data_IF_339872640027
#
_entry.id   IF_339872640027
#
_cell.length_a   1.000
_cell.length_b   1.000
_cell.length_c   1.000
_cell.angle_alpha   90.00
_cell.angle_beta   90.00
_cell.angle_gamma   90.00
#
_symmetry.space_group_name_H-M   'P 1'
#
loop_
_entity.id
_entity.type
_entity.pdbx_description
1 polymer ?
#
# COMPACT_ATOMS: atom_id res chain seq x y z
N UNK A 1 5.51 30.85 -49.36
CA UNK A 1 4.79 30.38 -48.33
C UNK A 1 5.14 29.34 -47.49
N UNK A 2 6.75 28.52 -47.52
CA UNK A 2 7.00 27.36 -46.93
C UNK A 2 7.52 28.15 -45.97
N UNK A 3 8.48 29.12 -45.31
CA UNK A 3 9.04 28.97 -43.90
C UNK A 3 8.27 29.68 -43.05
N UNK A 4 7.49 30.00 -43.17
CA UNK A 4 6.12 30.25 -41.53
C UNK A 4 5.86 29.24 -41.44
N UNK A 5 5.55 27.96 -41.49
CA UNK A 5 5.13 26.65 -41.07
C UNK A 5 6.63 25.87 -40.01
N UNK A 6 7.56 26.29 -40.36
CA UNK A 6 8.63 25.49 -39.57
C UNK A 6 8.74 26.47 -38.19
N UNK A 7 9.04 28.05 -38.26
CA UNK A 7 8.66 28.07 -36.91
C UNK A 7 7.56 28.17 -35.64
N UNK A 8 6.20 28.01 -36.46
CA UNK A 8 5.24 27.40 -35.26
C UNK A 8 5.20 26.22 -35.13
N UNK A 9 6.11 24.88 -35.43
CA UNK A 9 5.86 24.12 -35.12
C UNK A 9 7.36 23.42 -34.24
N UNK A 10 8.18 24.31 -34.21
CA UNK A 10 9.01 24.56 -32.96
C UNK A 10 8.80 25.16 -31.34
N UNK A 11 8.23 26.04 -31.85
CA UNK A 11 7.06 26.58 -30.72
C UNK A 11 6.41 25.66 -29.58
N UNK A 12 5.58 25.31 -30.67
CA UNK A 12 4.73 24.17 -30.18
C UNK A 12 5.18 22.87 -29.34
N UNK A 13 6.48 22.85 -29.97
CA UNK A 13 7.51 21.33 -29.51
C UNK A 13 7.96 22.13 -27.77
N UNK A 14 8.56 23.26 -28.02
CA UNK A 14 9.04 23.94 -26.75
C UNK A 14 8.07 24.37 -25.46
N UNK A 15 6.84 24.13 -26.26
CA UNK A 15 5.77 24.23 -24.78
C UNK A 15 5.45 23.42 -24.35
N UNK A 16 5.09 22.14 -24.98
CA UNK A 16 5.10 20.77 -24.23
C UNK A 16 6.67 20.23 -23.22
N UNK A 17 8.00 20.96 -23.06
CA UNK A 17 8.97 20.58 -22.47
C UNK A 17 8.61 21.37 -21.26
N UNK A 18 8.26 22.51 -21.03
CA UNK A 18 8.14 24.00 -20.26
C UNK A 18 7.09 24.13 -19.46
N UNK A 19 6.13 22.52 -19.26
CA UNK A 19 5.00 21.96 -18.27
C UNK A 19 5.76 20.93 -17.42
N UNK A 20 6.24 20.91 -16.42
CA UNK A 20 6.01 19.92 -15.89
C UNK A 20 4.50 19.72 -15.58
N UNK A 21 3.92 18.42 -16.06
CA UNK A 21 2.77 18.14 -15.49
C UNK A 21 2.80 18.16 -14.13
N UNK A 22 2.88 18.54 -13.31
CA UNK A 22 2.61 18.01 -11.73
C UNK A 22 1.30 17.21 -11.99
N UNK A 23 1.12 15.96 -12.39
CA UNK A 23 0.23 14.63 -12.35
C UNK A 23 -0.37 15.28 -10.35
N UNK A 24 -1.09 15.94 -10.30
CA UNK A 24 -1.76 15.63 -8.99
C UNK A 24 -2.92 14.08 -9.12
N UNK A 25 -1.49 13.43 -8.63
CA UNK A 25 -1.57 12.11 -8.64
C UNK A 25 -3.35 12.04 -7.65
N UNK A 26 -4.39 11.11 -7.93
CA UNK A 26 -5.53 11.25 -7.14
C UNK A 26 -4.52 10.88 -6.00
N UNK A 27 -4.78 11.42 -4.34
CA UNK A 27 -4.94 10.94 -3.28
C UNK A 27 -5.75 9.45 -3.56
N UNK A 28 -6.57 9.19 -4.18
CA UNK A 28 -7.52 8.16 -4.18
C UNK A 28 -6.81 6.90 -5.28
N UNK A 29 -5.86 6.38 -4.54
CA UNK A 29 -5.34 4.99 -5.35
C UNK A 29 -6.77 3.98 -4.95
N UNK A 30 -7.46 3.52 -6.06
CA UNK A 30 -8.28 2.38 -6.03
C UNK A 30 -7.44 1.25 -5.65
N UNK A 31 -7.26 0.74 -4.21
CA UNK A 31 -6.44 -0.51 -4.02
C UNK A 31 -7.03 -1.63 -4.63
N UNK A 32 -6.78 -2.36 -5.90
CA UNK A 32 -7.13 -2.87 -7.11
C UNK A 32 -8.37 -4.13 -6.00
N UNK A 33 -8.78 -4.63 -6.89
CA UNK A 33 -9.54 -5.67 -6.39
C UNK A 33 -9.64 -7.01 -5.70
N UNK A 34 -8.37 -7.09 -5.22
CA UNK A 34 -7.49 -7.68 -3.95
C UNK A 34 -8.00 -7.09 -2.70
N UNK A 35 -7.80 -6.02 -2.19
CA UNK A 35 -8.28 -5.67 -1.04
C UNK A 35 -9.35 -6.01 0.00
N UNK A 36 -9.03 -6.75 1.16
CA UNK A 36 -10.13 -7.80 1.53
C UNK A 36 -10.73 -6.85 2.90
N UNK A 37 -11.80 -7.22 2.46
CA UNK A 37 -12.79 -6.16 3.57
C UNK A 37 -13.06 -7.34 4.89
N UNK A 38 -12.72 -8.43 4.14
CA UNK A 38 -12.83 -8.87 5.57
C UNK A 38 -12.19 -10.26 5.19
N UNK A 39 -11.22 -11.17 6.63
CA UNK A 39 -10.46 -11.98 6.05
C UNK A 39 -10.81 -12.89 7.32
N UNK A 40 -11.25 -14.02 6.67
CA UNK A 40 -12.15 -15.63 7.18
C UNK A 40 -11.08 -16.03 7.85
N UNK A 41 -10.92 -16.43 9.04
CA UNK A 41 -10.29 -17.16 10.18
C UNK A 41 -10.26 -18.50 9.64
N UNK A 42 -9.62 -19.96 9.48
CA UNK A 42 -9.65 -21.03 9.38
C UNK A 42 -10.01 -21.69 10.60
N UNK A 43 -10.48 -22.88 10.82
CA UNK A 43 -10.61 -23.48 12.14
C UNK A 43 -9.70 -24.05 12.91
N UNK A 44 -9.43 -24.45 14.17
CA UNK A 44 -8.88 -24.65 14.92
C UNK A 44 -7.56 -24.84 14.14
N UNK A 45 -6.01 -24.69 14.22
CA UNK A 45 -4.65 -24.83 13.65
C UNK A 45 -4.77 -24.76 11.84
N UNK A 46 -5.92 -24.35 11.12
CA UNK A 46 -5.84 -23.72 9.94
C UNK A 46 -5.85 -22.62 10.08
N UNK A 47 -5.12 -21.72 8.69
CA UNK A 47 -4.87 -20.19 8.73
C UNK A 47 -5.92 -20.26 7.40
N UNK A 48 -6.91 -19.57 7.62
CA UNK A 48 -7.75 -19.20 6.52
C UNK A 48 -7.07 -18.25 5.30
N UNK A 49 -8.62 -18.43 4.92
CA UNK A 49 -8.01 -17.69 3.49
C UNK A 49 -7.37 -16.59 3.24
N UNK A 50 -6.50 -16.40 2.25
CA UNK A 50 -5.39 -15.00 2.50
C UNK A 50 -6.34 -13.67 1.81
N UNK A 51 -6.23 -12.47 2.61
CA UNK A 51 -6.67 -11.02 2.00
C UNK A 51 -5.87 -10.77 1.59
N UNK A 52 -6.02 -10.00 0.13
CA UNK A 52 -4.43 -9.18 -0.37
C UNK A 52 -4.58 -7.76 -0.46
N UNK A 53 -3.28 -7.10 -0.13
CA UNK A 53 -3.07 -5.84 -0.12
C UNK A 53 -2.09 -5.38 -1.23
N UNK A 54 -2.70 -5.46 -2.44
CA UNK A 54 -1.46 -5.49 -3.71
C UNK A 54 -1.80 -3.79 -4.26
N UNK A 55 -0.06 -3.72 -3.74
CA UNK A 55 0.77 -2.16 -4.17
C UNK A 55 1.39 -2.23 -5.00
N UNK A 56 1.90 -3.55 -5.76
CA UNK A 56 2.64 -3.36 -7.05
C UNK A 56 2.34 -2.65 -7.93
N UNK A 57 1.21 -1.96 -8.35
CA UNK A 57 1.09 -1.32 -9.37
C UNK A 57 0.59 -0.03 -8.87
N UNK A 58 0.77 0.61 -7.40
CA UNK A 58 0.19 1.86 -6.76
C UNK A 58 0.92 3.16 -6.95
N UNK A 59 0.33 4.34 -7.80
CA UNK A 59 0.97 5.16 -8.54
C UNK A 59 1.33 6.21 -7.46
N UNK A 60 0.59 6.33 -6.93
CA UNK A 60 1.13 7.01 -5.31
C UNK A 60 2.27 6.77 -4.57
N UNK A 61 2.59 5.53 -4.40
CA UNK A 61 4.16 5.10 -4.03
C UNK A 61 5.63 5.70 -5.12
N UNK A 62 6.39 5.93 -5.08
CA UNK A 62 7.24 5.53 -5.82
C UNK A 62 7.63 4.72 -6.10
N UNK A 63 8.32 4.49 -7.14
CA UNK A 63 9.89 3.08 -7.36
C UNK A 63 10.56 3.54 -6.47
N UNK A 64 11.15 1.96 -6.42
CA UNK A 64 12.36 1.77 -5.26
C UNK A 64 11.82 2.44 -3.89
N UNK A 65 10.90 2.61 -3.37
CA UNK A 65 10.42 2.76 -2.16
C UNK A 65 10.44 1.61 -1.27
N UNK A 66 11.02 2.04 0.03
CA UNK A 66 11.29 1.11 0.93
C UNK A 66 10.34 0.83 2.02
N UNK A 67 9.82 0.20 3.05
CA UNK A 67 9.22 0.64 4.36
C UNK A 67 9.87 0.67 5.31
N UNK A 68 9.49 2.25 5.84
CA UNK A 68 9.97 2.66 6.72
C UNK A 68 9.10 2.03 8.16
N UNK A 69 8.13 2.29 8.36
CA UNK A 69 6.92 1.88 9.21
C UNK A 69 5.74 0.77 8.49
N UNK A 70 5.70 0.11 9.40
CA UNK A 70 4.14 -0.54 9.29
C UNK A 70 3.57 -1.40 10.19
N UNK A 71 2.11 -0.95 10.03
CA UNK A 71 0.87 -1.48 11.26
C UNK A 71 -0.01 -1.75 10.53
N UNK A 72 -0.52 -2.79 10.89
CA UNK A 72 -1.80 -3.39 10.83
C UNK A 72 -3.37 -3.12 11.95
N UNK A 73 -3.80 -2.75 11.64
CA UNK A 73 -4.97 -2.35 12.14
C UNK A 73 -6.03 -3.63 11.87
N UNK A 74 -7.04 -3.97 12.71
CA UNK A 74 -8.01 -5.05 12.97
C UNK A 74 -8.57 -5.02 13.84
N UNK A 75 -10.46 -5.15 13.81
CA UNK A 75 -11.46 -5.69 14.16
C UNK A 75 -11.54 -7.22 14.27
N UNK A 76 -11.49 -7.83 15.34
CA UNK A 76 -12.60 -9.30 15.16
C UNK A 76 -13.77 -9.06 15.50
N UNK A 77 -14.75 -9.79 14.30
CA UNK A 77 -15.70 -10.17 14.80
C UNK A 77 -16.34 -10.86 16.23
N UNK A 78 -15.62 -12.30 16.22
CA UNK A 78 -15.73 -12.06 17.78
C UNK A 78 -14.33 -12.52 18.73
N UNK A 79 -14.48 -11.46 19.67
CA UNK A 79 -12.99 -11.37 20.50
C UNK A 79 -12.97 -12.69 21.12
N UNK A 80 -11.86 -12.74 21.72
CA UNK A 80 -11.43 -13.96 23.03
C UNK A 80 -11.42 -15.42 22.37
N UNK A 81 -11.09 -15.60 20.77
CA UNK A 81 -10.95 -16.96 20.08
C UNK A 81 -9.68 -17.53 19.92
N UNK A 82 -8.79 -16.80 20.28
CA UNK A 82 -7.25 -17.70 20.42
C UNK A 82 -7.36 -16.92 18.95
N UNK A 83 -7.73 -15.93 18.61
CA UNK A 83 -7.17 -15.33 17.32
C UNK A 83 -5.42 -14.88 16.99
N UNK A 84 -5.32 -15.36 16.16
CA UNK A 84 -3.51 -14.98 15.57
C UNK A 84 -3.90 -14.91 14.34
N UNK A 85 -2.99 -13.17 14.03
CA UNK A 85 -3.22 -12.61 12.65
C UNK A 85 -1.55 -12.62 11.98
N UNK A 86 -1.42 -13.15 10.78
CA UNK A 86 0.09 -12.70 10.30
C UNK A 86 0.22 -11.45 8.89
N UNK A 87 0.89 -11.31 9.09
CA UNK A 87 0.92 -10.68 7.61
C UNK A 87 2.77 -10.96 6.73
N UNK A 88 2.08 -11.51 5.56
CA UNK A 88 2.82 -12.14 4.83
C UNK A 88 3.32 -11.02 3.59
N UNK A 89 4.58 -11.17 2.92
CA UNK A 89 5.17 -10.51 1.26
C UNK A 89 4.85 -11.56 0.64
N UNK A 90 4.53 -11.69 -0.41
CA UNK A 90 4.98 -12.17 -1.64
C UNK A 90 5.84 -13.42 -1.72
N UNK A 91 6.82 -13.21 -1.45
CA UNK A 91 7.82 -14.49 -1.20
C UNK A 91 7.02 -15.70 0.04
N UNK A 92 6.25 -15.43 0.84
CA UNK A 92 5.45 -16.07 1.49
C UNK A 92 6.14 -16.08 3.55
N UNK A 93 7.33 -15.23 2.83
CA UNK A 93 7.98 -14.63 4.70
C UNK A 93 6.38 -14.26 4.97
N UNK A 94 6.60 -14.34 6.56
CA UNK A 94 5.66 -13.38 6.96
C UNK A 94 5.84 -13.43 8.68
N UNK A 95 5.15 -12.68 9.76
CA UNK A 95 5.35 -12.09 11.13
C UNK A 95 3.65 -12.15 11.52
N UNK A 96 3.62 -12.66 12.64
CA UNK A 96 2.90 -12.62 13.49
C UNK A 96 2.39 -10.72 13.91
N UNK A 97 1.12 -10.80 14.01
CA UNK A 97 0.83 -9.38 14.18
C UNK A 97 0.15 -8.45 15.44
N UNK A 98 0.36 -7.88 15.92
CA UNK A 98 -0.82 -7.40 16.87
C UNK A 98 -1.66 -6.24 15.89
N UNK A 99 -3.10 -6.22 16.10
CA UNK A 99 -3.93 -4.92 16.03
C UNK A 99 -2.97 -3.46 16.45
N UNK A 100 -2.63 -2.59 15.43
CA UNK A 100 -2.13 -1.18 15.77
C UNK A 100 -0.57 -1.54 16.24
N UNK A 101 0.27 -2.67 16.37
CA UNK A 101 1.65 -2.79 16.94
C UNK A 101 2.10 -2.96 15.75
N UNK A 102 3.37 -2.43 15.75
CA UNK A 102 4.39 -1.59 14.57
C UNK A 102 5.38 -3.43 14.35
N UNK A 103 5.16 -3.85 12.92
CA UNK A 103 5.54 -5.06 12.16
C UNK A 103 6.97 -4.71 11.55
N UNK A 104 7.79 -4.45 12.24
CA UNK A 104 9.21 -4.28 12.80
C UNK A 104 10.12 -5.28 11.44
N UNK A 105 9.76 -6.53 11.17
CA UNK A 105 10.41 -7.03 10.16
C UNK A 105 10.13 -6.64 8.39
N UNK A 106 9.18 -6.03 8.79
CA UNK A 106 8.53 -5.15 6.98
C UNK A 106 9.60 -3.86 6.97
N UNK A 107 10.36 -3.75 8.14
CA UNK A 107 11.19 -2.21 7.50
C UNK A 107 12.40 -2.73 7.08
N UNK A 108 12.18 -2.11 5.70
CA UNK A 108 13.63 -2.06 4.73
C UNK A 108 13.44 -3.11 3.84
N UNK A 109 12.03 -3.70 3.81
CA UNK A 109 11.60 -4.22 2.77
C UNK A 109 10.87 -3.76 1.71
N UNK A 110 10.57 -3.89 0.45
CA UNK A 110 10.03 -2.97 -0.86
C UNK A 110 8.77 -2.51 -0.27
N UNK A 111 8.22 -1.55 -0.71
CA UNK A 111 6.72 -0.81 -0.41
C UNK A 111 5.79 -1.37 -1.50
N UNK A 112 6.56 -1.23 -2.61
CA UNK A 112 5.70 -1.72 -4.03
C UNK A 112 5.96 -2.86 -4.61
N UNK A 113 5.37 -3.90 -3.00
CA UNK A 113 4.70 -5.42 -3.31
C UNK A 113 3.12 -5.40 -2.63
N UNK A 114 3.11 -6.92 -3.20
CA UNK A 114 1.96 -7.83 -2.54
C UNK A 114 1.81 -7.92 -1.09
N UNK A 115 1.07 -7.65 -0.23
CA UNK A 115 1.12 -8.02 1.05
C UNK A 115 0.00 -9.29 1.33
N UNK A 116 -0.18 -9.81 2.16
CA UNK A 116 -1.23 -11.07 2.78
C UNK A 116 -1.59 -10.94 4.17
N UNK A 117 -2.54 -10.93 4.38
CA UNK A 117 -3.23 -10.87 5.50
C UNK A 117 -3.67 -12.45 5.93
N UNK A 118 -3.11 -13.47 6.92
CA UNK A 118 -4.23 -14.48 6.64
C UNK A 118 -4.38 -14.24 8.73
N UNK A 119 -5.20 -14.72 9.41
CA UNK A 119 -6.02 -15.15 10.63
C UNK A 119 -5.96 -17.03 10.58
N UNK A 120 -5.75 -17.18 12.27
CA UNK A 120 -6.41 -18.05 12.50
C UNK A 120 -6.79 -17.98 14.08
N UNK A 121 -7.83 -18.83 13.79
CA UNK A 121 -8.69 -18.81 15.41
C UNK A 121 -8.88 -20.43 16.25
N UNK A 122 -9.51 -20.50 16.91
CA UNK A 122 -9.89 -21.66 17.44
C UNK A 122 -11.60 -21.92 17.35
N UNK A 123 -11.80 -21.09 16.73
CA UNK A 123 -13.47 -21.07 16.29
C UNK A 123 -13.82 -20.35 14.91
N UNK A 124 -14.78 -20.82 14.19
CA UNK A 124 -14.70 -19.37 12.87
C UNK A 124 -14.79 -18.18 13.43
N UNK A 125 -14.18 -17.41 12.88
CA UNK A 125 -14.68 -16.20 12.77
C UNK A 125 -14.02 -15.13 11.45
N UNK A 126 -14.09 -13.81 11.77
CA UNK A 126 -13.05 -12.79 10.83
C UNK A 126 -12.76 -11.55 11.05
N UNK A 127 -12.08 -11.24 10.43
CA UNK A 127 -11.30 -9.76 10.71
C UNK A 127 -11.53 -8.74 9.93
N UNK A 128 -11.56 -7.19 9.87
CA UNK A 128 -11.94 -6.19 9.03
C UNK A 128 -10.39 -5.76 9.72
N UNK A 129 -9.37 -5.94 8.10
CA UNK A 129 -8.12 -5.46 8.51
C UNK A 129 -8.29 -4.18 7.95
N UNK A 130 -7.21 -3.30 8.03
CA UNK A 130 -6.82 -2.33 7.47
C UNK A 130 -4.84 -1.70 7.43
N UNK A 131 -4.69 -1.58 6.55
CA UNK A 131 -2.64 -1.72 6.36
C UNK A 131 -2.25 -0.14 6.00
N UNK A 132 -1.58 0.28 7.59
CA UNK A 132 -0.92 1.19 7.26
C UNK A 132 0.55 0.91 7.06
N UNK A 133 1.30 1.98 5.62
CA UNK A 133 2.48 1.41 5.53
C UNK A 133 2.94 2.93 5.40
N UNK A 134 4.43 3.10 5.89
CA UNK A 134 5.00 4.93 5.79
C UNK A 134 6.21 4.04 5.10
N UNK A 135 6.37 4.78 3.81
CA UNK A 135 7.37 4.49 3.08
C UNK A 135 8.64 5.50 2.99
N UNK A 136 9.12 5.50 2.67
CA UNK A 136 10.80 6.57 2.29
C UNK A 136 11.70 5.76 1.04
N UNK A 137 11.70 6.26 0.34
CA UNK A 137 12.79 6.36 -1.26
C UNK A 137 14.15 6.85 -0.54
N UNK A 138 15.37 6.53 -1.41
CA UNK A 138 16.28 7.09 -1.42
C UNK A 138 16.81 8.66 -1.33
N UNK A 139 16.19 9.18 -2.18
CA UNK A 139 16.19 10.85 -2.29
C UNK A 139 15.28 11.22 -1.62
N UNK A 140 14.95 10.71 -0.40
CA UNK A 140 14.46 11.43 0.78
C UNK A 140 12.76 11.99 0.71
N UNK A 141 12.47 11.52 -0.14
CA UNK A 141 10.83 11.51 -0.40
C UNK A 141 10.12 10.67 0.78
N UNK A 142 9.37 10.82 1.26
CA UNK A 142 8.75 9.96 2.62
C UNK A 142 6.86 10.34 1.99
N UNK A 143 5.82 8.78 2.41
CA UNK A 143 4.94 9.32 2.76
C UNK A 143 4.00 8.14 3.42
N UNK A 144 2.47 7.90 3.36
CA UNK A 144 1.89 7.07 4.54
C UNK A 144 0.83 6.60 3.33
N UNK A 145 0.80 5.40 3.11
CA UNK A 145 -0.30 4.71 2.63
C UNK A 145 -0.88 3.89 3.66
N UNK A 146 -2.24 4.23 3.76
CA UNK A 146 -3.09 3.22 4.18
C UNK A 146 -4.46 2.51 3.61
N UNK A 147 -4.43 1.74 3.38
CA UNK A 147 -5.49 0.56 2.74
C UNK A 147 -6.73 0.15 3.79
N UNK A 148 -7.47 0.68 3.46
CA UNK A 148 -8.89 -0.11 3.99
C UNK A 148 -9.76 -1.19 3.81
N UNK A 149 -10.24 -2.08 4.58
CA UNK A 149 -11.13 -2.90 4.35
C UNK A 149 -12.35 -2.45 3.16
N UNK A 150 -12.26 -1.44 3.04
CA UNK A 150 -13.42 -1.16 2.10
C UNK A 150 -12.95 -1.12 0.47
N UNK A 151 -11.76 -1.16 0.34
CA UNK A 151 -10.39 -1.15 -0.49
C UNK A 151 -10.38 -0.25 -1.02
N UNK A 152 -10.61 0.81 -0.20
CA UNK A 152 -10.26 2.61 -0.49
C UNK A 152 -9.13 2.56 -0.10
N UNK A 153 -8.16 3.35 -0.82
CA UNK A 153 -6.34 4.07 -0.54
C UNK A 153 -6.23 5.19 -0.20
N UNK A 154 -5.86 5.27 0.40
CA UNK A 154 -5.42 6.75 1.39
C UNK A 154 -4.25 7.33 1.11
N UNK A 155 -3.15 7.77 0.32
CA UNK A 155 -2.03 8.32 0.36
C UNK A 155 -1.51 9.22 0.54
N UNK A 156 -0.55 9.96 1.60
CA UNK A 156 -0.14 11.28 1.74
C UNK A 156 1.47 11.16 1.17
N UNK A 157 1.80 11.53 0.27
CA UNK A 157 3.32 12.00 0.32
C UNK A 157 3.29 13.11 1.42
N UNK A 158 4.64 13.12 2.19
CA UNK A 158 5.23 13.78 2.75
C UNK A 158 6.45 13.95 2.15
N UNK A 159 6.62 15.37 1.51
CA UNK A 159 7.54 15.98 0.65
C UNK A 159 8.75 16.40 2.00
N UNK A 160 10.21 15.65 2.49
CA UNK A 160 10.68 16.49 3.35
C UNK A 160 11.36 17.61 2.45
N UNK A 161 10.92 18.78 2.83
CA UNK A 161 11.58 20.03 2.69
C UNK A 161 13.30 19.48 2.79
N UNK A 162 14.23 19.42 0.81
CA UNK A 162 15.37 19.95 1.25
C UNK A 162 15.97 20.53 2.17
N UNK A 163 16.66 20.54 3.37
CA UNK A 163 17.77 21.06 3.99
C UNK A 163 19.04 21.10 3.72
#
# INVERSE_FOLDING_TARGET
MKKFRLFTLTIAMLLVIACPIFALTSPWYDAGASSPNIVIAGQANLWGQPGYWDLSSNASIPDGATVAAMTEYWSAHYPATGLKVALFKADGNGWYVYSGNPVSGAVGQIAKQRWETRCNAKVTTWITPTLSLKWTTPDGVSGVTTLKADGSCQTTTINSEVK
#
